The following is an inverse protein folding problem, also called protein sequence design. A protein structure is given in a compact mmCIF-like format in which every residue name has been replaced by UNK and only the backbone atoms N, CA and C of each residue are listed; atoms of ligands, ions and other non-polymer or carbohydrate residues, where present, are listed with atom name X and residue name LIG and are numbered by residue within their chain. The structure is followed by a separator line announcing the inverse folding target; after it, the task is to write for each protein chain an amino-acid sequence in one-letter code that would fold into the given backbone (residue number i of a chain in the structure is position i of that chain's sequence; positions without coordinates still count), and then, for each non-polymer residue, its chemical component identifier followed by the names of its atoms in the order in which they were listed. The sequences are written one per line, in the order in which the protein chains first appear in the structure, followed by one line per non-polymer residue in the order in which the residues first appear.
data_IF_888664351386
#
_entry.id   IF_888664351386
#
_cell.length_a   1.000
_cell.length_b   1.000
_cell.length_c   1.000
_cell.angle_alpha   90.00
_cell.angle_beta   90.00
_cell.angle_gamma   90.00
#
_symmetry.space_group_name_H-M   'P 1'
#
loop_
_entity.id
_entity.type
_entity.pdbx_description
1 polymer ?
#
# COMPACT_ATOMS: atom_id res chain seq x y z
N UNK A 1 -4.26 12.78 14.37
CA UNK A 1 -5.25 11.93 13.77
C UNK A 1 -4.58 12.21 12.42
N UNK A 2 -3.86 10.75 12.04
CA UNK A 2 -3.54 11.16 10.56
C UNK A 2 -4.83 10.86 9.24
N UNK A 3 -5.41 11.51 9.07
CA UNK A 3 -6.06 11.37 8.38
C UNK A 3 -5.44 11.02 7.11
N UNK A 4 -5.67 9.29 6.42
CA UNK A 4 -5.27 8.95 5.18
C UNK A 4 -5.81 10.16 3.80
N UNK A 5 -4.70 10.27 3.36
CA UNK A 5 -4.99 11.54 2.27
C UNK A 5 -6.16 10.12 1.31
N UNK A 6 -7.10 11.32 1.05
CA UNK A 6 -8.13 10.85 0.42
C UNK A 6 -7.90 11.52 -1.30
N UNK A 7 -7.11 9.94 -1.25
CA UNK A 7 -6.71 10.09 -3.37
C UNK A 7 -8.05 10.56 -3.89
N UNK A 8 -7.86 11.47 -4.88
CA UNK A 8 -9.18 11.86 -5.51
C UNK A 8 -8.77 11.24 -6.97
N UNK A 9 -9.21 9.92 -6.86
CA UNK A 9 -9.47 9.10 -8.28
C UNK A 9 -10.63 9.25 -8.74
N UNK A 10 -10.34 9.47 -10.16
CA UNK A 10 -11.81 9.17 -11.47
C UNK A 10 -12.75 7.89 -10.82
N UNK A 11 -13.90 8.07 -10.68
CA UNK A 11 -14.26 6.52 -10.66
C UNK A 11 -13.99 5.32 -11.84
N UNK A 12 -13.57 4.03 -11.01
CA UNK A 12 -13.06 3.37 -11.84
C UNK A 12 -11.58 2.92 -11.28
N UNK A 13 -10.90 3.76 -11.33
CA UNK A 13 -9.62 3.47 -10.98
C UNK A 13 -9.39 3.27 -9.74
N UNK A 14 -8.69 1.61 -9.90
CA UNK A 14 -8.13 1.31 -8.63
C UNK A 14 -6.54 0.77 -8.68
N UNK A 15 -6.14 0.21 -7.69
CA UNK A 15 -4.80 -0.27 -7.30
C UNK A 15 -4.95 -1.80 -7.81
N UNK A 16 -4.27 -1.91 -9.08
CA UNK A 16 -3.73 -3.04 -10.03
C UNK A 16 -2.50 -3.08 -10.32
N UNK A 17 -1.77 -3.03 -9.63
CA UNK A 17 -0.20 -3.07 -10.29
C UNK A 17 0.70 -3.90 -11.02
N UNK A 18 1.66 -4.17 -11.39
CA UNK A 18 1.99 -5.72 -12.16
C UNK A 18 3.09 -5.88 -11.10
N UNK A 19 3.51 -6.72 -11.13
CA UNK A 19 4.34 -7.45 -10.00
C UNK A 19 5.66 -6.45 -9.87
N UNK A 20 6.02 -6.19 -11.29
CA UNK A 20 7.13 -5.59 -11.09
C UNK A 20 6.91 -4.13 -10.64
N UNK A 21 5.97 -3.50 -10.90
CA UNK A 21 6.04 -2.02 -9.43
C UNK A 21 5.60 -2.36 -8.60
N UNK A 22 5.08 -3.35 -8.08
CA UNK A 22 5.05 -3.78 -6.76
C UNK A 22 6.43 -4.00 -6.12
N UNK A 23 7.34 -4.65 -6.57
CA UNK A 23 8.65 -4.56 -5.88
C UNK A 23 9.38 -2.98 -6.13
N UNK A 24 9.43 -2.77 -7.56
CA UNK A 24 10.56 -1.52 -7.44
C UNK A 24 9.89 -0.34 -6.95
N UNK A 25 8.44 -0.65 -7.16
CA UNK A 25 7.78 1.00 -6.81
C UNK A 25 7.55 0.98 -5.54
N UNK A 26 6.99 -0.34 -4.57
CA UNK A 26 6.69 -0.04 -3.09
C UNK A 26 7.63 -0.65 -2.34
N UNK A 27 7.56 -2.15 -2.33
CA UNK A 27 8.58 -3.26 -1.52
C UNK A 27 10.11 -2.21 -1.18
N UNK A 28 10.90 -2.23 -2.48
CA UNK A 28 12.15 -1.53 -2.67
C UNK A 28 12.54 0.06 -1.97
N UNK A 29 11.33 0.73 -2.37
CA UNK A 29 11.19 1.77 -1.83
C UNK A 29 11.20 1.69 0.30
N UNK A 30 10.50 1.08 0.25
CA UNK A 30 9.90 0.84 1.86
C UNK A 30 11.31 0.32 2.54
N UNK A 31 12.29 -0.53 1.58
CA UNK A 31 13.56 -1.11 2.57
C UNK A 31 14.61 0.06 2.60
N UNK A 32 14.56 1.03 1.04
CA UNK A 32 15.31 2.07 1.34
C UNK A 32 15.36 2.94 2.16
N UNK A 33 14.08 3.31 3.01
CA UNK A 33 13.21 4.16 4.16
C UNK A 33 13.00 5.30 2.91
N UNK A 34 13.04 4.85 1.36
CA UNK A 34 12.21 6.16 0.57
C UNK A 34 10.59 6.70 0.78
N UNK A 35 10.67 7.90 -0.03
CA UNK A 35 8.56 8.18 0.41
C UNK A 35 8.30 7.36 -0.81
N UNK A 36 7.49 6.85 -0.66
CA UNK A 36 6.57 6.30 -1.62
C UNK A 36 5.43 7.01 -1.56
N UNK A 37 5.05 7.44 -2.91
CA UNK A 37 4.18 8.42 -3.54
C UNK A 37 2.77 8.14 -3.19
N UNK A 38 2.21 7.59 -2.19
CA UNK A 38 0.80 6.80 -2.58
C UNK A 38 1.01 5.79 -1.09
N UNK A 39 0.88 6.14 -0.01
CA UNK A 39 0.52 5.31 1.00
C UNK A 39 -0.55 4.73 1.61
N UNK A 40 -0.90 3.75 0.46
CA UNK A 40 -2.23 3.03 0.36
C UNK A 40 -1.83 1.25 0.49
N UNK A 41 -0.56 1.24 1.04
CA UNK A 41 -0.58 -0.30 1.71
C UNK A 41 -0.24 0.54 3.43
N UNK A 42 -0.97 -0.61 4.13
CA UNK A 42 -1.02 -0.49 5.45
C UNK A 42 0.19 -1.17 6.10
N UNK A 43 0.64 -1.10 7.10
CA UNK A 43 1.73 -1.59 8.09
C UNK A 43 0.93 -2.35 9.27
N UNK A 44 1.33 -3.95 9.05
CA UNK A 44 0.45 -4.99 9.97
C UNK A 44 1.82 -6.17 9.90
N UNK A 45 1.85 -6.64 11.22
CA UNK A 45 2.18 -7.97 11.84
C UNK A 45 1.37 -9.00 11.30
N UNK A 46 1.61 -9.31 9.90
CA UNK A 46 0.29 -10.22 8.94
C UNK A 46 0.46 -11.84 9.69
N UNK A 47 1.66 -12.09 10.95
CA UNK A 47 1.64 -13.74 11.01
C UNK A 47 0.27 -13.25 12.41
N UNK A 48 0.16 -12.61 13.16
CA UNK A 48 -0.61 -11.96 14.31
C UNK A 48 -2.05 -12.43 14.18
N UNK A 49 -2.30 -11.97 12.78
CA UNK A 49 -3.79 -12.02 12.43
C UNK A 49 -4.30 -13.39 11.65
N UNK A 50 -5.53 -13.97 11.58
CA UNK A 50 -6.09 -15.20 11.00
C UNK A 50 -6.59 -14.39 9.50
N UNK A 51 -6.13 -14.55 8.33
CA UNK A 51 -6.55 -14.73 6.77
C UNK A 51 -7.98 -13.43 6.89
N UNK A 52 -8.85 -14.09 7.60
CA UNK A 52 -10.37 -13.69 7.34
C UNK A 52 -10.53 -12.50 8.49
N UNK A 53 -9.57 -11.91 9.50
CA UNK A 53 -9.56 -11.11 10.28
C UNK A 53 -9.02 -9.29 9.53
N UNK A 54 -8.50 -10.11 8.34
CA UNK A 54 -7.89 -8.51 7.83
C UNK A 54 -9.13 -8.24 6.59
N UNK A 55 -9.36 -6.80 6.41
CA UNK A 55 -10.22 -6.57 5.81
C UNK A 55 -10.74 -7.03 4.06
#
# INVERSE_FOLDING_TARGET
MKSGQELELPPGFRFHPTDEELVVHYLCRKCAAQSIAVPIIAEIDLYKFDPWQLP
#
